data_IF_560024043350
#
_entry.id   IF_560024043350
#
_cell.length_a   1.000
_cell.length_b   1.000
_cell.length_c   1.000
_cell.angle_alpha   90.00
_cell.angle_beta   90.00
_cell.angle_gamma   90.00
#
_symmetry.space_group_name_H-M   'P 1'
#
loop_
_entity.id
_entity.type
_entity.pdbx_description
1 polymer ?
#
# COMPACT_ATOMS: atom_id res chain seq x y z
N UNK A 1 35.62 21.73 -25.30
CA UNK A 1 34.23 22.20 -24.45
C UNK A 1 33.17 21.68 -24.48
N UNK A 2 33.72 20.22 -23.89
CA UNK A 2 33.31 18.50 -23.61
C UNK A 2 32.27 18.46 -22.67
N UNK A 3 31.16 17.76 -23.48
CA UNK A 3 30.33 16.44 -22.50
C UNK A 3 29.24 17.06 -21.56
N UNK A 4 28.74 18.39 -21.02
CA UNK A 4 28.31 18.24 -19.98
C UNK A 4 27.30 19.06 -19.60
N UNK A 5 26.30 18.86 -20.93
CA UNK A 5 24.74 19.18 -21.22
C UNK A 5 23.79 18.19 -21.56
N UNK A 6 23.68 16.82 -21.57
CA UNK A 6 22.92 16.25 -21.42
C UNK A 6 22.75 14.98 -20.50
N UNK A 7 22.20 15.21 -19.37
CA UNK A 7 21.46 14.33 -18.38
C UNK A 7 20.34 14.89 -17.58
N UNK A 8 19.94 16.26 -17.71
CA UNK A 8 18.60 16.19 -17.00
C UNK A 8 17.29 16.06 -17.45
N UNK A 9 17.21 14.98 -18.20
CA UNK A 9 15.85 14.51 -18.34
C UNK A 9 15.12 15.02 -16.87
N UNK A 10 13.86 15.33 -17.20
CA UNK A 10 12.75 15.40 -15.92
C UNK A 10 12.68 13.99 -15.41
N UNK A 11 13.07 13.84 -13.81
CA UNK A 11 13.12 13.25 -13.05
C UNK A 11 11.49 13.37 -13.12
N UNK A 12 11.37 12.63 -13.15
CA UNK A 12 9.46 11.68 -12.95
C UNK A 12 9.54 11.55 -11.52
N UNK A 13 9.49 12.58 -10.33
CA UNK A 13 9.37 12.12 -9.22
C UNK A 13 8.17 11.51 -8.55
N UNK A 14 7.65 10.17 -9.12
CA UNK A 14 6.58 9.61 -8.68
C UNK A 14 6.43 9.91 -7.08
N UNK A 15 5.40 10.33 -7.13
CA UNK A 15 4.26 10.91 -5.82
C UNK A 15 3.94 9.39 -5.66
N UNK A 16 4.79 8.41 -4.77
CA UNK A 16 4.15 7.35 -3.83
C UNK A 16 4.02 8.06 -2.74
N UNK A 17 2.73 7.64 -1.77
CA UNK A 17 1.91 7.69 -0.53
C UNK A 17 2.42 6.59 0.47
N UNK A 18 2.71 6.81 1.46
CA UNK A 18 2.16 5.53 2.49
C UNK A 18 1.25 5.53 2.82
N UNK A 19 0.46 4.58 3.22
CA UNK A 19 -0.57 4.67 3.55
C UNK A 19 -0.26 3.84 4.99
N UNK A 20 -0.69 3.49 6.45
CA UNK A 20 -0.33 2.54 7.56
C UNK A 20 -1.70 2.83 8.54
N UNK A 21 -1.75 1.46 9.08
CA UNK A 21 -3.24 1.69 9.49
C UNK A 21 -2.79 0.21 10.80
N UNK A 22 -3.63 -0.18 11.28
CA UNK A 22 -4.37 -1.41 11.85
C UNK A 22 -5.11 -1.94 11.36
N UNK A 23 -5.64 -3.27 10.59
CA UNK A 23 -6.88 -4.25 10.89
C UNK A 23 -7.14 -4.97 11.57
N UNK A 24 -8.04 -4.80 12.80
CA UNK A 24 -8.91 -5.32 13.40
C UNK A 24 -10.48 -6.42 13.18
N UNK A 25 -10.79 -7.23 14.12
CA UNK A 25 -12.20 -7.77 13.83
C UNK A 25 -13.27 -6.52 14.05
N UNK A 26 -14.47 -6.65 13.61
CA UNK A 26 -14.99 -5.61 14.31
C UNK A 26 -15.87 -5.67 15.66
N UNK A 27 -16.33 -6.86 15.73
CA UNK A 27 -17.15 -7.57 17.08
C UNK A 27 -16.13 -7.94 18.03
N UNK A 28 -15.24 -8.72 17.80
CA UNK A 28 -13.66 -9.06 19.06
C UNK A 28 -13.32 -8.16 19.78
N UNK A 29 -12.76 -7.17 18.29
CA UNK A 29 -11.72 -6.23 18.53
C UNK A 29 -10.24 -6.80 18.70
N UNK A 30 -9.86 -7.98 17.96
CA UNK A 30 -8.80 -8.80 17.80
C UNK A 30 -8.43 -8.16 16.70
N UNK A 31 -6.47 -8.06 16.76
CA UNK A 31 -5.99 -7.69 15.78
C UNK A 31 -6.31 -9.02 14.89
N UNK A 32 -5.90 -8.69 13.35
CA UNK A 32 -5.95 -9.57 12.34
C UNK A 32 -4.58 -9.73 11.69
N UNK A 33 -3.76 -10.81 12.22
CA UNK A 33 -2.68 -11.24 11.33
C UNK A 33 -2.87 -11.57 10.11
N UNK A 34 -2.19 -11.26 8.97
CA UNK A 34 -2.48 -11.97 7.59
C UNK A 34 -3.36 -11.61 6.96
N UNK A 35 -4.21 -9.97 7.36
CA UNK A 35 -5.01 -9.66 6.31
C UNK A 35 -3.94 -8.99 4.82
N UNK A 36 -4.80 -9.21 3.61
CA UNK A 36 -4.35 -8.75 2.76
C UNK A 36 -4.72 -7.55 2.41
N UNK A 37 -4.15 -6.59 2.15
CA UNK A 37 -4.93 -4.76 1.46
C UNK A 37 -4.08 -4.82 0.31
N UNK A 38 -4.78 -4.73 -0.59
CA UNK A 38 -4.76 -4.47 -2.38
C UNK A 38 -5.27 -2.83 -2.47
N UNK A 39 -4.17 -1.99 -3.25
CA UNK A 39 -4.93 -1.23 -4.29
C UNK A 39 -5.02 -1.60 -5.77
N UNK A 40 -7.09 -1.33 -5.39
CA UNK A 40 -8.00 -2.11 -6.18
C UNK A 40 -7.74 -1.41 -7.76
N UNK A 41 -7.16 -2.29 -8.52
CA UNK A 41 -7.15 -2.43 -10.54
C UNK A 41 -5.30 -2.30 -10.34
N UNK A 42 -4.65 -2.80 -9.51
CA UNK A 42 -2.94 -2.60 -9.40
C UNK A 42 -2.82 -4.23 -9.00
N UNK A 43 -1.38 -4.27 -8.74
CA UNK A 43 -0.59 -5.58 -8.15
C UNK A 43 0.09 -5.04 -6.67
N UNK A 44 0.04 -3.67 -6.36
CA UNK A 44 0.15 -3.65 -5.52
C UNK A 44 -0.69 -3.80 -4.05
N UNK A 45 0.25 -4.39 -3.37
CA UNK A 45 -0.58 -4.63 -2.01
C UNK A 45 0.52 -5.29 -0.81
N UNK A 46 0.11 -5.39 0.32
CA UNK A 46 0.75 -5.49 1.50
C UNK A 46 -0.26 -6.91 2.52
N UNK A 47 0.48 -6.98 3.13
CA UNK A 47 -0.31 -8.22 4.77
C UNK A 47 0.31 -7.42 5.91
N UNK A 48 -1.01 -7.68 6.49
CA UNK A 48 -0.54 -6.95 8.09
C UNK A 48 0.01 -8.24 8.96
N UNK A 49 1.07 -7.81 9.78
CA UNK A 49 2.22 -8.02 10.62
C UNK A 49 1.25 -8.51 12.17
N UNK A 50 1.99 -9.03 12.81
CA UNK A 50 1.61 -9.76 13.97
C UNK A 50 0.70 -8.97 15.15
N UNK A 51 1.00 -7.88 14.96
CA UNK A 51 0.34 -7.09 15.67
C UNK A 51 -0.95 -6.51 15.17
N UNK A 52 -1.22 -6.61 13.79
CA UNK A 52 -2.61 -6.50 12.49
C UNK A 52 -2.02 -5.09 11.92
N UNK A 53 -0.69 -4.59 12.02
CA UNK A 53 -0.30 -3.36 11.45
C UNK A 53 -0.07 -3.97 9.86
N UNK A 54 -0.47 -2.94 8.94
CA UNK A 54 0.21 -2.56 7.83
C UNK A 54 0.79 -0.95 7.43
N UNK A 55 1.81 -1.42 6.37
CA UNK A 55 2.01 -0.33 5.62
C UNK A 55 2.28 -0.48 4.56
N UNK A 56 1.82 0.35 3.53
CA UNK A 56 1.34 0.19 2.13
C UNK A 56 1.54 1.27 1.04
N UNK A 57 2.57 1.04 0.14
CA UNK A 57 2.87 2.39 -0.47
C UNK A 57 1.96 2.54 -1.95
N UNK A 58 1.10 3.34 -2.31
CA UNK A 58 0.28 3.46 -2.92
C UNK A 58 0.55 4.64 -3.92
N UNK A 59 0.53 4.19 -5.07
CA UNK A 59 0.59 4.48 -6.69
C UNK A 59 -0.42 5.83 -6.82
N UNK A 60 0.18 7.17 -6.78
CA UNK A 60 -0.65 8.56 -7.21
C UNK A 60 -1.84 8.19 -8.06
N UNK A 61 -2.90 8.94 -7.42
CA UNK A 61 -4.42 8.43 -8.33
C UNK A 61 -5.05 7.39 -7.82
N UNK A 62 -4.33 6.46 -6.61
CA UNK A 62 -5.30 5.39 -6.67
C UNK A 62 -6.12 5.87 -5.71
N UNK A 63 -7.54 5.80 -5.91
CA UNK A 63 -8.87 5.87 -4.89
C UNK A 63 -9.10 4.71 -3.81
N UNK A 64 -9.10 3.53 -3.81
CA UNK A 64 -9.63 2.19 -2.96
C UNK A 64 -8.38 1.39 -2.89
N UNK A 65 -8.86 1.17 -1.27
CA UNK A 65 -7.89 0.00 -1.23
C UNK A 65 -9.39 -1.18 -0.55
N UNK A 66 -8.89 -2.48 -1.31
CA UNK A 66 -9.41 -3.99 -0.63
C UNK A 66 -8.89 -4.60 0.32
N UNK A 67 -9.73 -4.55 1.25
CA UNK A 67 -9.00 -5.59 2.47
C UNK A 67 -9.19 -6.98 2.09
N UNK A 68 -8.79 -7.89 2.63
CA UNK A 68 -9.43 -9.23 2.40
C UNK A 68 -8.66 -10.53 3.25
N UNK A 69 -9.20 -11.11 4.30
CA UNK A 69 -8.99 -12.18 5.31
C UNK A 69 -9.94 -13.35 5.47
N UNK A 70 -8.98 -14.72 5.47
CA UNK A 70 -9.45 -15.42 5.26
C UNK A 70 -10.84 -16.04 6.10
N UNK A 71 -11.92 -16.19 5.67
CA UNK A 71 -13.28 -16.30 6.68
C UNK A 71 -14.05 -15.17 7.11
N UNK A 72 -13.68 -13.70 6.14
CA UNK A 72 -14.71 -12.59 6.40
C UNK A 72 -14.88 -12.74 4.62
N UNK A 73 -16.08 -11.62 4.42
CA UNK A 73 -17.05 -10.95 3.45
C UNK A 73 -15.41 -9.98 3.10
N UNK A 74 -15.29 -10.05 2.03
CA UNK A 74 -14.21 -9.11 1.01
C UNK A 74 -14.80 -8.13 0.84
#
# INVERSE_FOLDING_TARGET
MLLLAVCLGPAFLLAQRTISGTVTDAETGETLIGANILVVGTSTGTITDFDGTYSLMVPEGATQLQFSYTGYSS
#
